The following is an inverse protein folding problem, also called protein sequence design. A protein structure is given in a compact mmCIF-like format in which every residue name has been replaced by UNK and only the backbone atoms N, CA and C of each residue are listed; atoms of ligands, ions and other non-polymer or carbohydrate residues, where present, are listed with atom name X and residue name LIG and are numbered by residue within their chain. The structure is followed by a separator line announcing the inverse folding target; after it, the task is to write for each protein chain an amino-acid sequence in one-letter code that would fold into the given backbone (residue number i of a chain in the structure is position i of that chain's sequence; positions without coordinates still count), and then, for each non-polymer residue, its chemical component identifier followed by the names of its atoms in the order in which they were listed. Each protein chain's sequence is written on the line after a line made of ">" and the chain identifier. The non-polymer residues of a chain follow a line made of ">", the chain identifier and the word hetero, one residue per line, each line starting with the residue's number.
data_IF_379668384961
#
_entry.id   IF_379668384961
#
_cell.length_a   1.000
_cell.length_b   1.000
_cell.length_c   1.000
_cell.angle_alpha   90.00
_cell.angle_beta   90.00
_cell.angle_gamma   90.00
#
_symmetry.space_group_name_H-M   'P 1'
#
loop_
_entity.id
_entity.type
_entity.pdbx_description
1 polymer ?
#
# COMPACT_ATOMS: atom_id res chain seq x y z
N UNK A 1 -19.34 1.45 -7.13
CA UNK A 1 -19.93 0.74 -8.74
C UNK A 1 -19.44 -0.47 -8.57
N UNK A 2 -20.27 -1.60 -9.22
CA UNK A 2 -19.60 -2.92 -9.80
C UNK A 2 -19.52 -3.03 -11.17
N UNK A 3 -18.66 -3.15 -11.97
CA UNK A 3 -18.62 -3.54 -13.53
C UNK A 3 -17.88 -4.97 -13.43
N UNK A 4 -18.99 -5.79 -14.70
CA UNK A 4 -18.43 -7.08 -14.94
C UNK A 4 -17.60 -6.56 -16.43
N UNK A 5 -16.39 -7.27 -16.23
CA UNK A 5 -15.81 -7.82 -17.44
C UNK A 5 -14.97 -9.03 -17.72
N UNK A 6 -14.80 -9.17 -19.02
CA UNK A 6 -14.51 -10.54 -19.43
C UNK A 6 -12.37 -10.55 -19.29
N UNK A 7 -11.92 -11.58 -18.91
CA UNK A 7 -10.66 -11.87 -19.11
C UNK A 7 -10.48 -12.85 -19.28
N UNK A 8 -9.39 -12.80 -20.53
CA UNK A 8 -8.59 -14.44 -20.62
C UNK A 8 -7.21 -15.06 -19.50
N UNK A 9 -7.63 -15.96 -19.25
CA UNK A 9 -6.96 -16.52 -18.23
C UNK A 9 -6.21 -18.13 -18.80
N UNK A 10 -5.63 -18.58 -18.42
CA UNK A 10 -4.67 -20.14 -18.82
C UNK A 10 -6.06 -20.93 -18.01
N UNK A 11 -6.04 -22.64 -18.46
CA UNK A 11 -6.72 -23.17 -17.97
C UNK A 11 -6.14 -23.46 -16.77
N UNK A 12 -4.78 -23.37 -16.64
CA UNK A 12 -4.04 -24.25 -15.30
C UNK A 12 -4.78 -23.14 -14.01
N UNK A 13 -4.52 -21.67 -14.41
CA UNK A 13 -4.53 -20.80 -13.48
C UNK A 13 -6.74 -20.89 -12.82
N UNK A 14 -7.43 -21.04 -14.08
CA UNK A 14 -8.55 -21.42 -14.11
C UNK A 14 -9.08 -22.50 -13.05
N UNK A 15 -8.47 -23.61 -13.25
CA UNK A 15 -8.17 -24.96 -12.61
C UNK A 15 -8.12 -24.66 -10.94
N UNK A 16 -6.65 -23.71 -10.61
CA UNK A 16 -6.18 -23.40 -9.14
C UNK A 16 -7.09 -22.34 -8.75
N UNK A 17 -7.91 -21.45 -9.67
CA UNK A 17 -8.90 -20.38 -8.72
C UNK A 17 -9.58 -21.37 -8.08
N UNK A 18 -10.70 -22.22 -8.85
CA UNK A 18 -11.59 -23.23 -8.77
C UNK A 18 -11.61 -23.87 -7.28
N UNK A 19 -9.91 -24.64 -7.13
CA UNK A 19 -9.93 -24.98 -6.48
C UNK A 19 -10.08 -24.23 -4.71
N UNK A 20 -9.56 -23.02 -4.49
CA UNK A 20 -9.14 -22.49 -3.91
C UNK A 20 -10.67 -21.44 -3.32
N UNK A 21 -11.26 -20.97 -4.14
CA UNK A 21 -12.78 -20.21 -3.67
C UNK A 21 -13.92 -20.55 -4.33
N UNK A 22 -14.74 -20.29 -3.71
CA UNK A 22 -16.06 -20.18 -4.49
C UNK A 22 -16.58 -18.99 -5.46
N UNK A 23 -16.07 -17.76 -4.98
CA UNK A 23 -16.67 -16.78 -5.44
C UNK A 23 -15.10 -16.35 -6.13
N UNK A 24 -15.09 -16.30 -7.43
CA UNK A 24 -13.77 -15.91 -8.25
C UNK A 24 -13.61 -14.56 -8.50
N UNK A 25 -14.52 -13.46 -8.57
CA UNK A 25 -14.49 -12.52 -9.06
C UNK A 25 -14.12 -11.48 -6.93
N UNK A 26 -14.76 -12.23 -6.14
CA UNK A 26 -14.17 -11.68 -4.84
C UNK A 26 -12.60 -11.82 -4.79
N UNK A 27 -12.46 -13.07 -4.55
CA UNK A 27 -11.15 -13.53 -5.19
C UNK A 27 -9.86 -12.64 -5.78
N UNK A 28 -10.45 -12.37 -6.98
CA UNK A 28 -9.40 -11.55 -8.03
C UNK A 28 -9.44 -9.94 -7.41
N UNK A 29 -10.60 -9.16 -6.97
CA UNK A 29 -10.69 -7.82 -6.27
C UNK A 29 -9.63 -7.81 -5.02
N UNK A 30 -9.83 -8.84 -4.10
CA UNK A 30 -8.72 -8.79 -3.12
C UNK A 30 -7.27 -8.92 -3.20
N UNK A 31 -7.33 -9.88 -4.71
CA UNK A 31 -5.93 -9.68 -5.15
C UNK A 31 -4.96 -8.39 -5.56
N UNK A 32 -6.33 -7.73 -6.41
CA UNK A 32 -6.23 -6.41 -7.15
C UNK A 32 -5.68 -5.88 -5.93
N UNK A 33 -6.81 -5.65 -4.60
CA UNK A 33 -6.08 -4.52 -3.65
C UNK A 33 -4.71 -4.74 -2.92
N UNK A 34 -4.58 -5.82 -2.57
CA UNK A 34 -3.52 -6.71 -2.43
C UNK A 34 -2.38 -5.78 -3.06
N UNK A 35 -2.49 -6.02 -4.61
CA UNK A 35 -1.32 -5.82 -4.97
C UNK A 35 -1.00 -4.16 -5.09
N UNK A 36 -2.48 -3.53 -4.86
CA UNK A 36 -2.06 -1.88 -5.36
C UNK A 36 -1.87 -1.54 -4.11
N UNK A 37 -1.97 -2.27 -2.65
CA UNK A 37 -1.13 -1.56 -1.60
C UNK A 37 0.09 -1.95 -1.62
N UNK A 38 0.40 -3.26 -1.81
CA UNK A 38 1.99 -3.50 -2.15
C UNK A 38 2.74 -2.14 -2.75
N UNK A 39 2.42 -2.08 -3.99
CA UNK A 39 2.88 -0.98 -5.06
C UNK A 39 3.18 0.26 -4.23
N UNK A 40 1.92 0.59 -3.55
CA UNK A 40 2.11 2.14 -2.79
C UNK A 40 3.03 1.83 -1.62
N UNK A 41 3.00 0.92 -0.80
CA UNK A 41 3.54 0.57 0.48
C UNK A 41 5.37 0.95 -0.28
N UNK A 42 5.36 0.19 -1.05
CA UNK A 42 6.81 0.03 -2.02
C UNK A 42 7.09 1.71 -2.19
N UNK A 43 6.39 2.57 -3.13
CA UNK A 43 6.50 3.67 -3.55
C UNK A 43 7.05 4.52 -1.98
N UNK A 44 5.84 4.20 -0.73
CA UNK A 44 6.42 5.25 0.20
C UNK A 44 7.99 4.75 0.59
N UNK A 45 7.66 3.72 0.98
CA UNK A 45 9.84 3.34 1.54
C UNK A 45 10.77 4.11 0.80
N UNK A 46 10.41 4.11 -0.56
CA UNK A 46 11.45 4.72 -1.86
C UNK A 46 11.68 6.03 -1.86
N UNK A 47 9.86 6.86 -1.11
CA UNK A 47 10.12 8.27 -1.03
C UNK A 47 11.05 8.36 0.04
N UNK A 48 10.34 8.01 1.32
CA UNK A 48 11.52 7.85 2.77
C UNK A 48 13.14 7.89 2.85
N UNK A 49 13.67 6.79 1.92
CA UNK A 49 14.73 6.15 1.56
C UNK A 49 15.35 7.58 1.34
N UNK A 50 15.34 8.07 0.06
CA UNK A 50 15.25 8.93 -0.85
C UNK A 50 15.11 10.19 -0.58
N UNK A 51 14.12 10.58 0.74
CA UNK A 51 13.97 11.80 1.64
C UNK A 51 14.97 11.78 2.83
N UNK A 52 15.64 10.86 3.33
CA UNK A 52 16.49 10.28 3.86
C UNK A 52 17.97 10.41 3.61
N UNK A 53 18.24 10.45 2.23
CA UNK A 53 19.58 11.14 1.73
C UNK A 53 19.29 12.46 1.32
N UNK A 54 19.09 13.11 1.11
CA UNK A 54 18.32 14.13 0.88
C UNK A 54 18.96 15.10 2.19
N UNK A 55 20.17 16.23 2.25
CA UNK A 55 20.34 17.03 3.04
C UNK A 55 19.26 18.30 3.59
N UNK A 56 19.11 18.83 2.40
CA UNK A 56 17.98 19.32 2.76
C UNK A 56 16.60 19.35 3.23
N UNK A 57 16.34 18.12 3.23
CA UNK A 57 15.11 17.57 3.96
C UNK A 57 15.60 17.54 4.70
N UNK A 58 16.44 16.37 5.20
CA UNK A 58 17.40 15.75 6.65
C UNK A 58 17.18 17.46 8.18
N UNK A 59 17.51 18.97 7.06
CA UNK A 59 17.72 19.87 7.45
C UNK A 59 16.26 20.51 7.99
N UNK A 60 15.42 20.60 6.62
CA UNK A 60 14.12 20.42 7.52
C UNK A 60 13.19 19.97 8.67
N UNK A 61 13.63 18.44 8.56
CA UNK A 61 12.85 18.06 8.95
C UNK A 61 13.32 18.31 10.83
N UNK A 62 14.65 19.02 10.99
CA UNK A 62 15.37 18.72 12.45
C UNK A 62 14.48 19.96 12.86
N UNK A 63 13.76 21.01 11.77
CA UNK A 63 13.50 22.09 12.52
C UNK A 63 11.92 21.85 12.98
N UNK A 64 11.03 21.17 12.14
CA UNK A 64 9.94 20.06 12.71
C UNK A 64 10.31 19.57 13.88
N UNK A 65 11.21 19.31 14.34
CA UNK A 65 11.40 18.34 15.72
C UNK A 65 11.18 19.43 16.57
N UNK A 66 10.74 20.45 17.10
CA UNK A 66 10.94 21.53 17.98
C UNK A 66 9.31 21.39 18.09
N UNK A 67 8.42 20.81 17.08
CA UNK A 67 7.23 20.92 17.45
C UNK A 67 6.24 19.38 18.00
N UNK A 68 6.95 18.45 17.99
CA UNK A 68 6.67 16.76 17.64
C UNK A 68 5.75 17.05 19.10
N UNK A 69 6.03 17.74 20.13
CA UNK A 69 5.29 17.32 21.57
C UNK A 69 4.31 18.41 21.81
N UNK A 70 3.61 19.00 20.58
CA UNK A 70 2.96 20.50 20.82
C UNK A 70 1.74 19.47 21.00
N UNK A 71 0.50 20.04 21.84
CA UNK A 71 -0.35 19.17 21.97
C UNK A 71 -0.71 18.41 22.92
N UNK A 72 0.41 17.29 23.36
CA UNK A 72 1.10 16.16 24.39
C UNK A 72 1.11 16.65 25.42
N UNK A 73 0.09 17.49 26.47
CA UNK A 73 -0.19 17.84 27.39
C UNK A 73 0.34 16.41 28.36
N UNK A 74 1.43 15.93 28.85
CA UNK A 74 1.99 15.03 30.24
C UNK A 74 0.93 15.56 31.21
N UNK A 75 -0.51 14.99 30.63
CA UNK A 75 -1.25 14.48 32.75
C UNK A 75 -0.86 13.46 33.29
N UNK A 76 -0.13 13.97 34.20
CA UNK A 76 0.52 13.40 35.39
C UNK A 76 -0.64 13.64 36.14
#
# INVERSE_FOLDING_TARGET
>A
MTKNISITVSEKNLQYLDSQVKNRSKYINELIEKDRRSKFEASMRAGYIAQSENKEMQEEEKLWEIVIGDGIDDED
#
